data_IF_724542878199
#
_entry.id   IF_724542878199
#
_cell.length_a   1.000
_cell.length_b   1.000
_cell.length_c   1.000
_cell.angle_alpha   90.00
_cell.angle_beta   90.00
_cell.angle_gamma   90.00
#
_symmetry.space_group_name_H-M   'P 1'
#
loop_
_entity.id
_entity.type
_entity.pdbx_description
1 polymer ?
#
# COMPACT_ATOMS: atom_id res chain seq x y z
N UNK A 1 1.68 -18.48 20.29
CA UNK A 1 1.30 -17.00 19.90
C UNK A 1 1.02 -17.05 18.39
N UNK A 2 -0.24 -16.40 18.08
CA UNK A 2 -0.86 -16.56 16.65
C UNK A 2 -0.56 -15.10 15.92
N UNK A 3 -0.14 -15.86 14.75
CA UNK A 3 0.34 -14.50 13.94
C UNK A 3 -0.45 -14.09 13.36
N UNK A 4 -0.72 -12.16 13.33
CA UNK A 4 -1.90 -11.63 13.01
C UNK A 4 -1.84 -11.74 11.19
N UNK A 5 -2.83 -12.64 10.91
CA UNK A 5 -3.14 -12.39 9.29
C UNK A 5 -3.69 -11.07 9.04
N UNK A 6 -2.82 -10.93 8.03
CA UNK A 6 -2.93 -9.57 7.55
C UNK A 6 -4.34 -9.84 6.35
N UNK A 7 -5.19 -9.02 7.42
CA UNK A 7 -6.66 -9.29 6.72
C UNK A 7 -7.03 -8.46 5.67
N UNK A 8 -6.66 -9.47 4.41
CA UNK A 8 -7.23 -8.96 3.22
C UNK A 8 -8.86 -8.32 3.50
N UNK A 9 -9.30 -7.46 3.00
CA UNK A 9 -10.53 -7.10 3.27
C UNK A 9 -10.73 -5.88 2.43
N UNK A 10 -11.03 -5.66 1.06
CA UNK A 10 -11.24 -4.77 0.31
C UNK A 10 -12.61 -4.44 0.76
N UNK A 11 -13.26 -3.50 1.56
CA UNK A 11 -13.91 -2.64 1.97
C UNK A 11 -13.63 -1.35 3.10
N UNK A 12 -13.14 -0.58 2.53
CA UNK A 12 -12.92 0.62 3.41
C UNK A 12 -14.39 1.38 3.73
N UNK A 13 -15.36 0.81 4.93
CA UNK A 13 -16.49 1.27 5.40
C UNK A 13 -16.32 3.25 5.99
N UNK A 14 -16.72 4.07 5.49
CA UNK A 14 -16.47 5.37 5.76
C UNK A 14 -16.68 5.89 6.95
N UNK A 15 -16.04 6.52 7.28
CA UNK A 15 -16.36 7.21 9.25
C UNK A 15 -15.34 6.72 10.07
N UNK A 16 -15.35 5.32 10.30
CA UNK A 16 -14.54 4.58 11.70
C UNK A 16 -12.90 4.31 11.39
N UNK A 17 -12.37 3.72 9.67
CA UNK A 17 -11.75 3.47 9.29
C UNK A 17 -10.68 4.57 9.49
N UNK A 18 -11.13 5.89 9.13
CA UNK A 18 -10.15 7.16 8.86
C UNK A 18 -9.28 7.41 9.88
N UNK A 19 -9.64 7.22 11.51
CA UNK A 19 -9.33 7.54 12.43
C UNK A 19 -8.44 6.89 13.08
N UNK A 20 -8.31 5.88 12.42
CA UNK A 20 -7.29 4.41 12.96
C UNK A 20 -6.63 4.34 11.58
N UNK A 21 -6.46 4.85 10.45
CA UNK A 21 -5.34 4.65 9.62
C UNK A 21 -5.16 6.03 8.82
N UNK A 22 -3.95 7.21 9.55
CA UNK A 22 -4.04 8.57 9.13
C UNK A 22 -2.76 8.59 7.94
N UNK A 23 -2.20 7.34 8.08
CA UNK A 23 -0.89 7.72 7.03
C UNK A 23 -1.27 6.81 5.57
N UNK A 24 -1.28 7.47 4.24
CA UNK A 24 -1.38 7.07 3.20
C UNK A 24 -0.55 6.75 2.57
N UNK A 25 -0.13 5.82 1.36
CA UNK A 25 0.73 6.04 0.46
C UNK A 25 0.18 5.37 -0.54
N UNK A 26 0.52 6.58 -1.79
CA UNK A 26 0.49 6.32 -2.92
C UNK A 26 0.81 5.91 -3.76
N UNK A 27 1.54 4.78 -4.83
CA UNK A 27 2.19 3.92 -5.57
C UNK A 27 1.57 3.96 -6.72
N UNK A 28 1.98 4.51 -7.58
CA UNK A 28 1.74 4.20 -9.19
C UNK A 28 2.40 3.08 -9.56
N UNK A 29 1.07 2.01 -10.35
CA UNK A 29 1.73 0.96 -10.84
C UNK A 29 1.31 1.11 -12.26
N UNK A 30 2.38 0.66 -13.07
CA UNK A 30 2.49 0.79 -14.49
C UNK A 30 0.97 -0.56 -14.49
N UNK A 31 0.39 -0.53 -15.91
CA UNK A 31 -0.50 -1.36 -16.10
C UNK A 31 0.11 -2.40 -16.86
N UNK A 32 1.49 -3.12 -17.02
CA UNK A 32 2.00 -3.89 -17.14
C UNK A 32 3.07 -4.44 -16.13
N UNK A 33 2.74 -5.38 -15.61
CA UNK A 33 3.14 -6.14 -14.55
C UNK A 33 2.65 -5.94 -12.99
N UNK A 34 1.49 -5.00 -13.17
CA UNK A 34 0.43 -4.97 -12.18
C UNK A 34 0.29 -5.98 -10.74
N UNK A 35 0.10 -7.31 -11.17
CA UNK A 35 -0.15 -8.06 -10.39
C UNK A 35 1.03 -8.61 -9.65
N UNK A 36 2.29 -8.67 -10.31
CA UNK A 36 3.97 -9.08 -9.61
C UNK A 36 4.40 -8.00 -8.88
N UNK A 37 3.67 -6.64 -9.10
CA UNK A 37 4.17 -4.84 -8.46
C UNK A 37 3.33 -5.33 -6.77
N UNK A 38 1.73 -5.25 -7.16
CA UNK A 38 1.31 -5.60 -6.22
C UNK A 38 1.52 -6.79 -4.54
N UNK A 39 1.85 -8.02 -5.41
CA UNK A 39 2.57 -9.59 -4.99
C UNK A 39 3.88 -8.90 -4.20
N UNK A 40 4.86 -8.13 -4.65
CA UNK A 40 6.32 -7.87 -4.00
C UNK A 40 5.86 -6.87 -3.00
N UNK A 41 4.67 -5.74 -3.08
CA UNK A 41 4.12 -4.91 -1.78
C UNK A 41 3.57 -5.56 -0.43
N UNK A 42 2.78 -6.53 -1.21
CA UNK A 42 2.04 -6.85 -0.51
C UNK A 42 3.22 -8.39 0.70
N UNK A 43 4.11 -9.12 0.39
CA UNK A 43 4.98 -9.84 0.29
C UNK A 43 5.88 -9.07 1.81
N UNK A 44 6.25 -7.79 1.26
CA UNK A 44 7.22 -6.49 2.05
C UNK A 44 6.27 -6.52 3.00
N UNK A 45 5.12 -5.91 2.97
CA UNK A 45 4.05 -5.71 3.92
C UNK A 45 4.21 -6.79 4.79
N UNK A 46 3.77 -8.53 4.28
CA UNK A 46 3.64 -9.61 5.31
C UNK A 46 4.88 -9.53 6.07
N UNK A 47 5.87 -9.31 5.29
CA UNK A 47 7.42 -9.17 6.56
C UNK A 47 8.05 -7.98 7.19
N UNK A 48 7.48 -6.85 7.45
CA UNK A 48 7.84 -5.84 7.51
C UNK A 48 6.92 -4.89 8.17
N UNK A 49 5.75 -5.05 8.08
CA UNK A 49 4.65 -3.82 8.96
C UNK A 49 4.38 -4.36 9.70
N UNK A 50 4.26 -4.14 11.11
CA UNK A 50 4.51 -4.32 12.61
C UNK A 50 2.80 -3.53 12.54
N UNK A 51 1.94 -2.89 12.07
CA UNK A 51 0.95 -2.33 12.62
C UNK A 51 0.31 -3.45 11.11
N UNK A 52 -1.53 -3.12 11.30
CA UNK A 52 -2.40 -3.24 10.43
C UNK A 52 -2.19 -2.17 9.38
N UNK A 53 -2.58 -2.86 7.93
CA UNK A 53 -2.26 -1.93 7.07
C UNK A 53 -3.43 -2.59 6.01
N UNK A 54 -3.70 -1.66 5.38
CA UNK A 54 -5.38 -1.31 4.09
C UNK A 54 -4.94 -1.30 3.01
N UNK A 55 -5.52 -1.85 2.09
CA UNK A 55 -4.96 -1.23 0.32
C UNK A 55 -6.25 -1.32 -0.16
N UNK A 56 -6.13 -0.09 -1.02
CA UNK A 56 -7.25 0.03 -2.16
C UNK A 56 -6.30 0.62 -3.58
N UNK A 57 -6.91 -0.25 -4.44
CA UNK A 57 -6.00 0.48 -5.95
C UNK A 57 -7.52 1.71 -6.62
N UNK A 58 -7.08 2.07 -7.07
CA UNK A 58 -7.74 2.84 -7.84
C UNK A 58 -7.02 3.59 -9.47
N UNK A 59 -7.98 3.93 -9.84
CA UNK A 59 -7.41 4.19 -11.64
C UNK A 59 -7.71 5.76 -11.79
N UNK A 60 -6.28 6.68 -11.75
CA UNK A 60 -6.84 7.94 -12.09
C UNK A 60 -5.70 8.66 -13.35
N UNK A 61 -6.56 9.23 -13.90
CA UNK A 61 -5.90 9.17 -15.36
C UNK A 61 -5.03 8.60 -16.35
N UNK A 62 -5.76 7.36 -16.27
CA UNK A 62 -5.79 6.36 -17.08
C UNK A 62 -4.71 5.43 -16.63
N UNK A 63 -3.79 5.85 -15.02
CA UNK A 63 -2.52 4.84 -14.39
C UNK A 63 -3.56 4.66 -13.15
N UNK A 64 -3.34 3.12 -13.28
CA UNK A 64 -3.48 1.99 -11.85
C UNK A 64 -2.65 2.79 -10.90
N UNK A 65 -3.40 2.62 -9.81
CA UNK A 65 -2.80 3.88 -8.65
C UNK A 65 -2.96 2.64 -7.37
N UNK A 66 -2.09 2.00 -6.60
CA UNK A 66 -2.47 1.51 -5.38
C UNK A 66 -1.95 2.17 -4.15
N UNK A 67 -3.13 2.63 -3.79
CA UNK A 67 -3.17 2.97 -2.27
C UNK A 67 -2.99 2.32 -0.99
N UNK A 68 -1.95 2.62 0.46
CA UNK A 68 -1.80 2.37 1.11
C UNK A 68 -2.04 2.39 2.36
N UNK A 69 -2.63 2.49 3.40
CA UNK A 69 -2.98 2.95 4.70
C UNK A 69 -2.74 2.40 5.98
N UNK A 70 -1.97 2.76 6.39
CA UNK A 70 -1.10 2.73 7.56
C UNK A 70 -1.31 3.42 9.22
N UNK A 71 -1.29 2.31 10.21
CA UNK A 71 -1.44 3.13 11.47
C UNK A 71 -0.27 3.84 12.07
N UNK A 72 0.68 3.33 11.23
CA UNK A 72 1.99 3.90 11.96
C UNK A 72 2.75 4.51 10.93
N UNK A 73 3.30 5.82 11.24
CA UNK A 73 3.86 6.88 10.33
C UNK A 73 5.04 5.91 9.53
N UNK A 74 5.92 5.36 10.55
CA UNK A 74 6.98 4.78 10.98
C UNK A 74 6.98 3.56 9.44
N UNK A 75 5.98 2.80 9.87
CA UNK A 75 5.44 1.72 8.37
C UNK A 75 5.73 2.56 7.36
N UNK A 76 4.61 3.50 6.71
CA UNK A 76 4.29 4.11 5.44
C UNK A 76 5.86 4.67 5.22
N UNK A 77 6.60 5.43 5.81
CA UNK A 77 7.52 5.96 5.52
C UNK A 77 8.52 4.94 4.65
N UNK A 78 8.62 3.53 5.69
CA UNK A 78 9.99 2.98 5.29
C UNK A 78 9.32 1.83 3.84
N UNK A 79 7.74 1.83 3.92
CA UNK A 79 6.77 1.45 2.91
C UNK A 79 7.22 2.83 1.33
N UNK A 80 6.89 3.68 1.92
CA UNK A 80 7.08 4.97 1.12
C UNK A 80 8.59 4.91 0.48
N UNK A 81 9.47 4.73 1.43
CA UNK A 81 10.91 4.64 1.00
C UNK A 81 11.57 3.25 -0.20
N UNK A 82 10.82 2.29 0.39
CA UNK A 82 10.95 1.34 -0.35
C UNK A 82 10.18 1.43 -1.84
N UNK A 83 8.96 1.69 -2.18
CA UNK A 83 8.35 1.82 -3.26
C UNK A 83 7.93 2.68 -3.93
N UNK A 84 8.13 3.82 -3.75
CA UNK A 84 7.50 5.24 -3.40
C UNK A 84 8.94 6.16 -4.99
N UNK A 85 10.29 5.29 -5.04
CA UNK A 85 11.23 5.76 -5.46
C UNK A 85 11.03 5.12 -6.95
N UNK A 86 9.84 4.07 -7.06
CA UNK A 86 10.04 2.73 -8.45
C UNK A 86 8.58 3.60 -9.19
N UNK A 87 8.31 5.02 -8.62
CA UNK A 87 7.58 5.71 -9.75
C UNK A 87 7.94 6.72 -10.77
N UNK A 88 9.75 7.23 -10.50
CA UNK A 88 10.07 8.20 -11.03
C UNK A 88 11.30 8.15 -12.11
N UNK A 89 11.53 6.31 -12.49
CA UNK A 89 12.92 6.20 -13.30
C UNK A 89 12.00 6.00 -15.04
N UNK A 90 11.84 7.22 -15.44
CA UNK A 90 11.21 7.47 -16.77
C UNK A 90 11.37 8.77 -17.11
N UNK A 91 12.81 9.13 -17.09
CA UNK A 91 13.41 10.03 -17.58
C UNK A 91 14.58 9.97 -18.27
N UNK A 92 14.84 9.58 -19.38
CA UNK A 92 16.27 9.44 -19.60
C UNK A 92 16.62 10.83 -20.79
#
# INVERSE_FOLDING_TARGET
MGFAMGRYKSILKADGDARRFHHTVDIPVPGQGLGRRLDGMADWLMKNAKCEWATHGHTEQGRHIARYYFESPWDAHRFEGQFAQDAGSGNS
#
